data_IF_610279792771
#
_entry.id   IF_610279792771
#
_cell.length_a   1.000
_cell.length_b   1.000
_cell.length_c   1.000
_cell.angle_alpha   90.00
_cell.angle_beta   90.00
_cell.angle_gamma   90.00
#
_symmetry.space_group_name_H-M   'P 1'
#
loop_
_entity.id
_entity.type
_entity.pdbx_description
1 polymer ?
#
# COMPACT_ATOMS: atom_id res chain seq x y z
N UNK A 1 -14.48 -0.26 -24.87
CA UNK A 1 -14.74 -2.01 -23.67
C UNK A 1 -14.18 -1.09 -22.78
N UNK A 2 -14.93 -0.53 -21.31
CA UNK A 2 -14.04 -0.02 -20.46
C UNK A 2 -13.97 -1.04 -19.41
N UNK A 3 -13.08 -1.84 -19.28
CA UNK A 3 -12.91 -2.79 -18.40
C UNK A 3 -11.86 -2.12 -17.46
N UNK A 4 -13.06 -1.95 -16.60
CA UNK A 4 -12.48 -1.17 -15.22
C UNK A 4 -11.99 -2.44 -14.29
N UNK A 5 -11.10 -2.91 -14.48
CA UNK A 5 -10.70 -4.03 -13.58
C UNK A 5 -10.75 -3.88 -11.96
N UNK A 6 -12.60 -4.20 -11.48
CA UNK A 6 -12.82 -3.79 -9.89
C UNK A 6 -12.50 -5.00 -9.81
N UNK A 7 -11.40 -5.98 -10.39
CA UNK A 7 -11.89 -7.53 -9.05
C UNK A 7 -10.29 -7.70 -8.79
N UNK A 8 -10.02 -6.85 -8.09
CA UNK A 8 -9.05 -7.52 -7.41
C UNK A 8 -8.74 -6.22 -5.87
N UNK A 9 -9.28 -6.81 -4.99
CA UNK A 9 -9.58 -6.24 -3.60
C UNK A 9 -8.30 -5.59 -3.11
N UNK A 10 -7.81 -4.58 -3.96
CA UNK A 10 -6.39 -3.88 -3.65
C UNK A 10 -6.55 -2.76 -2.32
N UNK A 11 -6.20 -3.06 -1.31
CA UNK A 11 -6.36 -2.39 0.08
C UNK A 11 -4.66 -1.46 0.22
N UNK A 12 -4.73 -0.31 0.21
CA UNK A 12 -3.67 0.17 0.06
C UNK A 12 -3.31 1.05 1.56
N UNK A 13 -2.19 1.43 2.30
CA UNK A 13 -2.75 2.46 3.32
C UNK A 13 -1.37 2.66 3.86
N UNK A 14 -1.03 4.14 4.38
CA UNK A 14 -0.16 4.77 5.22
C UNK A 14 0.42 4.17 6.55
N UNK A 15 1.62 4.18 6.99
CA UNK A 15 1.56 3.83 8.66
C UNK A 15 2.46 4.85 9.16
N UNK A 16 2.59 5.34 10.05
CA UNK A 16 3.47 6.49 10.51
C UNK A 16 4.00 5.82 12.05
N UNK A 17 4.78 5.84 11.87
CA UNK A 17 5.57 5.32 13.47
C UNK A 17 5.49 6.05 14.25
N UNK A 18 5.75 6.14 15.58
CA UNK A 18 5.99 7.48 16.58
C UNK A 18 7.91 7.73 16.63
N UNK A 19 8.73 6.62 16.10
CA UNK A 19 10.20 7.38 15.45
C UNK A 19 10.15 8.41 14.41
N UNK A 20 8.63 8.62 13.75
CA UNK A 20 8.53 9.82 12.31
C UNK A 20 9.12 8.82 11.49
N UNK A 21 9.15 7.47 11.36
CA UNK A 21 9.39 6.23 9.83
C UNK A 21 7.90 6.18 8.91
N UNK A 22 7.88 7.06 8.19
CA UNK A 22 6.74 6.58 7.65
C UNK A 22 6.86 5.14 6.53
N UNK A 23 5.80 4.51 6.12
CA UNK A 23 5.22 3.25 5.16
C UNK A 23 4.25 3.67 4.45
N UNK A 24 4.51 2.88 3.23
CA UNK A 24 3.25 2.51 2.71
C UNK A 24 3.22 0.94 2.59
N UNK A 25 1.66 0.57 2.46
CA UNK A 25 1.69 -0.31 2.38
C UNK A 25 0.48 -1.10 0.88
N UNK A 26 0.62 -2.41 0.66
CA UNK A 26 -0.51 -2.55 -0.40
C UNK A 26 -0.16 -4.05 -0.32
N UNK A 27 -1.63 -4.25 0.02
CA UNK A 27 -2.39 -5.59 0.09
C UNK A 27 -3.09 -6.11 -0.94
N UNK A 28 -2.85 -7.23 -1.56
CA UNK A 28 -3.37 -7.64 -2.81
C UNK A 28 -3.12 -8.87 -3.13
N UNK A 29 -4.05 -9.60 -3.56
CA UNK A 29 -4.04 -11.30 -3.94
C UNK A 29 -3.80 -12.09 -2.39
N UNK A 30 -3.87 -11.69 -1.08
CA UNK A 30 -3.09 -12.37 0.02
C UNK A 30 -2.11 -11.90 0.63
N UNK A 31 -1.14 -11.32 0.00
CA UNK A 31 -0.16 -10.49 -0.12
C UNK A 31 -0.25 -9.61 0.33
N UNK A 32 0.62 -8.69 1.57
CA UNK A 32 1.34 -7.44 1.70
C UNK A 32 2.62 -7.12 1.53
N UNK A 33 2.53 -6.34 0.75
CA UNK A 33 4.47 -5.77 0.33
C UNK A 33 4.28 -4.48 1.15
N UNK A 34 5.25 -4.19 1.57
CA UNK A 34 5.43 -2.56 2.86
C UNK A 34 6.70 -2.07 2.08
N UNK A 35 6.61 -0.79 2.05
CA UNK A 35 7.67 -0.08 1.64
C UNK A 35 7.94 1.49 2.75
N UNK A 36 9.49 1.41 3.40
CA UNK A 36 9.82 2.74 3.65
C UNK A 36 9.80 3.98 3.01
N UNK A 37 8.75 5.01 3.45
CA UNK A 37 9.28 6.54 2.65
C UNK A 37 10.39 6.72 2.99
N UNK A 38 11.54 6.93 2.27
CA UNK A 38 12.44 7.84 2.57
C UNK A 38 12.38 9.17 2.22
N UNK A 39 12.21 10.39 2.89
CA UNK A 39 11.78 11.66 2.61
C UNK A 39 13.28 11.67 2.92
N UNK A 40 13.75 12.22 0.98
CA UNK A 40 14.65 12.78 0.87
C UNK A 40 14.99 14.75 1.02
#
# INVERSE_FOLDING_TARGET
>A
MNAFESDKERTTGGLVLEDGRTFQFVYQNGEISYEEEKND
#
